data_IF_121251509150
#
_entry.id   IF_121251509150
#
_cell.length_a   1.000
_cell.length_b   1.000
_cell.length_c   1.000
_cell.angle_alpha   90.00
_cell.angle_beta   90.00
_cell.angle_gamma   90.00
#
_symmetry.space_group_name_H-M   'P 1'
#
loop_
_entity.id
_entity.type
_entity.pdbx_description
1 polymer ?
#
# COMPACT_ATOMS: atom_id res chain seq x y z
N UNK A 1 3.58 -18.21 -0.65
CA UNK A 1 5.10 -18.10 -0.04
C UNK A 1 5.06 -18.61 1.56
N UNK A 2 3.95 -17.68 1.98
CA UNK A 2 3.80 -17.93 3.27
C UNK A 2 4.07 -19.49 4.35
N UNK A 3 3.13 -20.21 3.61
CA UNK A 3 3.24 -21.35 4.05
C UNK A 3 4.26 -22.18 3.60
N UNK A 4 5.16 -22.14 2.99
CA UNK A 4 6.20 -22.91 2.41
C UNK A 4 7.31 -22.84 3.45
N UNK A 5 7.24 -21.40 3.93
CA UNK A 5 8.32 -21.11 5.00
C UNK A 5 7.85 -20.87 6.54
N UNK A 6 6.52 -20.98 6.54
CA UNK A 6 5.88 -21.07 8.25
C UNK A 6 5.34 -22.28 8.14
N UNK A 7 5.95 -23.30 8.08
CA UNK A 7 5.36 -25.05 8.09
C UNK A 7 4.08 -24.75 9.81
N UNK A 8 4.23 -24.13 10.20
CA UNK A 8 3.60 -24.64 12.01
C UNK A 8 2.45 -23.28 11.96
N UNK A 9 2.40 -22.12 11.36
CA UNK A 9 1.84 -21.25 11.02
C UNK A 9 1.44 -20.96 9.35
N UNK A 10 0.53 -21.94 9.23
CA UNK A 10 -0.24 -21.83 7.85
C UNK A 10 -1.74 -21.08 7.67
N UNK A 11 -1.37 -20.36 6.95
CA UNK A 11 -2.38 -19.60 6.52
C UNK A 11 -3.63 -20.40 5.59
N UNK A 12 -4.56 -20.57 5.50
CA UNK A 12 -5.56 -21.21 4.80
C UNK A 12 -6.56 -20.28 4.66
N UNK A 13 -6.64 -20.19 3.37
CA UNK A 13 -7.41 -19.10 2.17
C UNK A 13 -9.27 -19.92 1.92
N UNK A 14 -9.57 -18.81 2.15
CA UNK A 14 -10.91 -19.06 1.68
C UNK A 14 -11.31 -19.08 -0.51
N UNK A 15 -12.05 -19.68 -1.10
CA UNK A 15 -12.85 -18.74 -2.26
C UNK A 15 -12.95 -17.92 -2.11
N UNK A 16 -12.21 -17.22 -3.41
CA UNK A 16 -12.88 -15.83 -3.53
C UNK A 16 -13.87 -15.63 -3.56
N UNK A 17 -14.50 -14.36 -2.95
CA UNK A 17 -16.01 -13.97 -3.51
C UNK A 17 -16.07 -12.58 -4.43
N UNK A 18 -16.34 -12.48 -5.26
CA UNK A 18 -16.48 -11.48 -6.35
C UNK A 18 -17.59 -10.52 -5.47
N UNK A 19 -17.08 -8.84 -5.19
CA UNK A 19 -17.61 -8.04 -4.38
C UNK A 19 -18.61 -7.17 -5.37
N UNK A 20 -18.12 -6.68 -6.80
CA UNK A 20 -18.34 -5.92 -7.39
C UNK A 20 -17.36 -4.35 -7.44
N UNK A 21 -17.98 -3.27 -7.46
CA UNK A 21 -17.62 -2.19 -7.16
C UNK A 21 -17.93 -1.33 -6.17
N UNK A 22 -19.37 -1.52 -5.30
CA UNK A 22 -20.19 -1.06 -4.61
C UNK A 22 -19.97 -1.39 -3.06
N UNK A 23 -20.17 -0.45 -2.51
CA UNK A 23 -20.33 -0.72 -0.32
C UNK A 23 -21.13 -2.24 -0.03
N UNK A 24 -22.21 -2.16 -0.84
CA UNK A 24 -23.42 -3.11 -0.64
C UNK A 24 -23.32 -4.69 -1.41
N UNK A 25 -22.00 -4.21 -2.34
CA UNK A 25 -21.46 -5.69 -2.54
C UNK A 25 -20.50 -6.27 -1.50
N UNK A 26 -19.62 -5.51 -1.25
CA UNK A 26 -18.11 -5.68 -0.16
C UNK A 26 -19.06 -6.00 0.84
N UNK A 27 -20.01 -5.53 1.53
CA UNK A 27 -21.08 -6.05 2.59
C UNK A 27 -21.14 -7.49 2.51
N UNK A 28 -22.44 -7.68 1.28
CA UNK A 28 -22.69 -9.18 1.04
C UNK A 28 -21.81 -10.01 1.11
N UNK A 29 -20.34 -9.71 0.08
CA UNK A 29 -19.33 -10.49 0.48
C UNK A 29 -18.96 -11.05 1.53
N UNK A 30 -18.58 -9.99 2.25
CA UNK A 30 -17.61 -10.12 3.82
C UNK A 30 -19.14 -11.10 4.59
N UNK A 31 -20.33 -11.06 4.44
CA UNK A 31 -21.39 -11.07 5.12
C UNK A 31 -21.10 -13.16 4.62
N UNK A 32 -21.11 -13.28 3.61
CA UNK A 32 -21.26 -14.47 3.49
C UNK A 32 -19.84 -15.28 3.65
N UNK A 33 -18.97 -14.60 3.74
CA UNK A 33 -17.41 -14.85 4.08
C UNK A 33 -17.61 -15.61 5.81
N UNK A 34 -17.93 -14.76 6.28
CA UNK A 34 -18.10 -14.93 7.88
C UNK A 34 -18.92 -15.56 8.27
N UNK A 35 -20.00 -15.84 7.66
CA UNK A 35 -21.62 -16.77 7.54
C UNK A 35 -20.67 -18.61 7.47
N UNK A 36 -19.96 -18.36 6.20
CA UNK A 36 -19.93 -19.90 5.98
C UNK A 36 -18.53 -20.25 6.26
N UNK A 37 -17.72 -18.98 7.38
CA UNK A 37 -16.23 -19.40 8.02
C UNK A 37 -16.24 -19.10 9.50
N UNK A 38 -17.01 -19.69 10.17
CA UNK A 38 -17.04 -19.18 11.52
C UNK A 38 -15.74 -18.74 12.53
N UNK A 39 -14.56 -19.34 11.83
CA UNK A 39 -13.46 -19.09 12.42
C UNK A 39 -12.54 -17.93 11.54
N UNK A 40 -12.92 -17.44 10.66
CA UNK A 40 -12.70 -16.28 9.93
C UNK A 40 -11.62 -15.60 11.20
N UNK A 41 -10.47 -15.38 10.79
CA UNK A 41 -9.54 -14.72 10.92
C UNK A 41 -9.15 -13.29 11.05
N UNK A 42 -9.30 -13.19 8.89
CA UNK A 42 -9.11 -11.59 8.41
C UNK A 42 -9.56 -12.00 7.29
N UNK A 43 -9.96 -10.69 6.69
CA UNK A 43 -10.54 -10.50 5.36
C UNK A 43 -9.26 -9.91 4.45
N UNK A 44 -9.21 -9.74 3.46
CA UNK A 44 -8.51 -9.54 2.50
C UNK A 44 -9.43 -8.87 1.66
N UNK A 45 -9.75 -7.76 1.40
CA UNK A 45 -10.59 -6.90 0.47
C UNK A 45 -9.32 -6.32 -0.90
N UNK A 46 -9.65 -7.01 -2.19
CA UNK A 46 -8.76 -6.66 -3.35
C UNK A 46 -9.08 -5.73 -4.11
N UNK A 47 -8.16 -4.81 -4.54
CA UNK A 47 -8.65 -3.60 -5.69
C UNK A 47 -9.20 -2.77 -5.22
N UNK A 48 -8.13 -1.81 -4.02
CA UNK A 48 -7.96 -0.74 -3.82
C UNK A 48 -8.82 -0.11 -2.59
N UNK A 49 -8.54 1.18 -1.92
CA UNK A 49 -9.13 1.16 -0.88
C UNK A 49 -10.90 2.06 -1.12
N UNK A 50 -11.71 1.53 -1.91
CA UNK A 50 -12.98 2.15 -2.68
C UNK A 50 -13.84 1.49 -1.62
N UNK A 51 -15.16 1.74 -2.55
CA UNK A 51 -16.54 1.64 -1.60
C UNK A 51 -16.58 -0.39 -1.18
N UNK A 52 -16.16 -1.07 -1.86
CA UNK A 52 -16.27 -2.56 -1.29
C UNK A 52 -15.59 -2.61 -0.15
N UNK A 53 -14.53 -1.92 0.10
CA UNK A 53 -13.82 -2.33 1.24
C UNK A 53 -14.74 -1.50 2.52
N UNK A 54 -15.11 -0.45 2.37
CA UNK A 54 -15.80 0.29 3.06
C UNK A 54 -17.29 -0.66 3.56
N UNK A 55 -17.83 -0.71 2.25
CA UNK A 55 -18.88 -2.38 2.62
C UNK A 55 -18.26 -3.47 3.75
N UNK A 56 -17.25 -3.55 3.43
CA UNK A 56 -16.19 -5.11 4.30
C UNK A 56 -16.60 -5.07 5.63
N UNK A 57 -15.83 -3.42 6.29
CA UNK A 57 -15.44 -3.46 7.47
C UNK A 57 -16.43 -2.88 8.25
N UNK A 58 -17.98 -1.98 7.13
CA UNK A 58 -19.27 -2.12 8.11
C UNK A 58 -19.89 -3.34 8.44
N UNK A 59 -19.57 -4.49 7.65
CA UNK A 59 -20.09 -6.01 7.95
C UNK A 59 -19.74 -6.21 8.96
N UNK A 60 -18.62 -6.15 9.38
CA UNK A 60 -17.88 -6.73 10.21
C UNK A 60 -17.57 -5.87 11.61
N UNK A 61 -18.25 -4.94 11.69
CA UNK A 61 -18.43 -3.84 12.44
C UNK A 61 -19.84 -4.19 13.15
N UNK A 62 -20.99 -4.28 12.00
CA UNK A 62 -21.98 -4.86 12.48
C UNK A 62 -22.58 -6.25 13.29
N UNK A 63 -21.23 -7.43 12.66
CA UNK A 63 -21.40 -8.50 13.20
C UNK A 63 -20.94 -8.44 14.37
N UNK A 64 -20.10 -7.23 15.20
CA UNK A 64 -19.40 -7.55 16.60
C UNK A 64 -17.85 -7.88 16.31
N UNK A 65 -17.35 -7.96 15.24
CA UNK A 65 -16.31 -8.98 15.35
C UNK A 65 -15.22 -7.64 14.65
N UNK A 66 -15.04 -6.57 14.93
CA UNK A 66 -13.88 -5.83 14.66
C UNK A 66 -13.34 -5.54 16.08
N UNK A 67 -11.74 -5.74 15.38
CA UNK A 67 -10.48 -6.40 16.22
C UNK A 67 -10.48 -7.55 16.21
N UNK A 68 -11.66 -8.40 15.81
CA UNK A 68 -11.40 -9.82 16.15
C UNK A 68 -11.37 -10.79 14.48
N UNK A 69 -11.45 -10.23 13.53
CA UNK A 69 -11.32 -10.46 12.43
C UNK A 69 -10.32 -9.11 11.87
N UNK A 70 -9.57 -9.25 11.36
CA UNK A 70 -8.12 -8.36 11.08
C UNK A 70 -8.75 -8.21 9.44
N UNK A 71 -8.73 -6.72 8.97
CA UNK A 71 -9.24 -6.31 7.93
C UNK A 71 -7.75 -5.54 7.29
N UNK A 72 -7.35 -5.95 6.42
CA UNK A 72 -6.00 -5.25 5.31
C UNK A 72 -6.63 -5.39 3.70
N UNK A 73 -6.35 -4.05 3.39
CA UNK A 73 -6.64 -4.23 1.94
C UNK A 73 -5.05 -3.34 1.12
N UNK A 74 -5.16 -3.31 -0.32
CA UNK A 74 -4.28 -1.96 -0.78
C UNK A 74 -4.77 -1.05 -1.06
N UNK A 75 -3.95 -0.03 -1.33
CA UNK A 75 -4.23 1.39 -1.13
C UNK A 75 -4.74 2.15 -0.05
N UNK A 76 -4.17 3.70 0.41
CA UNK A 76 -4.62 4.15 1.56
C UNK A 76 -5.99 4.13 1.34
N UNK A 77 -6.60 4.46 2.46
CA UNK A 77 -7.74 5.21 2.95
C UNK A 77 -7.83 6.72 3.61
N UNK A 78 -8.28 7.71 3.65
CA UNK A 78 -8.14 8.92 3.89
C UNK A 78 -7.70 8.85 5.50
N UNK A 79 -9.06 7.83 5.82
CA UNK A 79 -9.35 7.90 7.63
C UNK A 79 -8.28 6.74 8.19
N UNK A 80 -7.55 5.87 7.62
CA UNK A 80 -6.91 4.87 8.06
C UNK A 80 -5.99 5.02 9.30
N UNK A 81 -5.68 6.12 9.65
CA UNK A 81 -5.10 6.19 11.09
C UNK A 81 -5.96 6.05 11.87
N UNK A 82 -7.30 6.69 11.97
CA UNK A 82 -8.68 6.19 12.52
C UNK A 82 -8.99 5.18 13.29
N UNK A 83 -9.36 4.21 11.49
CA UNK A 83 -9.37 2.78 11.78
C UNK A 83 -8.50 1.87 12.40
N UNK A 84 -6.84 2.26 12.29
CA UNK A 84 -6.14 1.33 13.02
C UNK A 84 -6.19 1.82 14.53
N UNK A 85 -6.93 2.66 15.05
CA UNK A 85 -6.75 3.61 16.24
C UNK A 85 -8.02 2.13 16.86
N UNK A 86 -9.08 2.38 16.51
CA UNK A 86 -10.44 1.96 16.62
C UNK A 86 -10.34 0.20 16.19
N UNK A 87 -9.50 -0.03 15.95
CA UNK A 87 -9.02 -1.59 15.45
C UNK A 87 -10.07 -2.30 14.17
N UNK A 88 -11.02 -1.41 13.60
CA UNK A 88 -11.71 -1.50 12.20
C UNK A 88 -10.91 -1.89 10.80
N UNK A 89 -9.43 -1.80 10.89
CA UNK A 89 -8.52 -2.38 10.10
C UNK A 89 -7.46 -2.60 10.91
N UNK A 90 -6.82 -3.64 10.63
CA UNK A 90 -5.68 -3.64 11.03
C UNK A 90 -4.20 -3.62 10.27
N UNK A 91 -4.53 -3.18 8.80
CA UNK A 91 -3.34 -2.84 8.02
C UNK A 91 -3.59 -2.26 6.84
N UNK A 92 -2.77 -1.60 5.70
CA UNK A 92 -3.20 -1.15 4.72
C UNK A 92 -1.90 -1.46 3.78
N UNK A 93 -1.29 -1.71 3.01
CA UNK A 93 -0.43 -1.62 2.15
C UNK A 93 -0.41 -0.68 0.50
N UNK A 94 0.62 -0.04 0.23
CA UNK A 94 0.60 0.87 -0.74
C UNK A 94 1.37 1.58 -1.26
N UNK A 95 1.22 2.65 -1.79
CA UNK A 95 2.61 3.08 -2.28
C UNK A 95 2.72 4.56 -3.55
N UNK A 96 1.73 4.43 -4.55
CA UNK A 96 0.80 5.13 -5.39
C UNK A 96 1.41 6.62 -5.15
N UNK A 97 1.55 6.85 -3.80
CA UNK A 97 1.55 8.24 -4.08
C UNK A 97 3.43 9.56 -4.39
N UNK A 98 4.25 8.13 -4.73
CA UNK A 98 5.13 8.42 -5.01
C UNK A 98 5.23 8.00 -6.65
N UNK A 99 4.34 7.06 -7.12
CA UNK A 99 4.97 6.94 -8.53
C UNK A 99 4.83 7.66 -9.50
N UNK A 100 4.19 8.70 -9.35
CA UNK A 100 4.06 9.95 -10.77
C UNK A 100 5.42 10.82 -10.35
N UNK A 101 5.73 10.95 -9.37
CA UNK A 101 7.24 11.22 -9.21
C UNK A 101 8.30 10.71 -9.79
N UNK A 102 8.76 9.48 -9.86
CA UNK A 102 9.55 8.13 -10.65
C UNK A 102 9.55 8.18 -12.28
N UNK A 103 7.87 8.16 -12.70
CA UNK A 103 7.58 8.43 -13.63
C UNK A 103 8.03 9.65 -14.54
N UNK A 104 7.75 10.96 -13.59
CA UNK A 104 8.20 11.96 -14.07
C UNK A 104 9.46 12.16 -14.31
N UNK A 105 10.48 12.21 -13.28
CA UNK A 105 12.00 12.01 -13.26
C UNK A 105 12.63 11.26 -14.26
N UNK A 106 11.76 10.34 -14.92
CA UNK A 106 12.27 9.05 -16.18
C UNK A 106 12.16 9.95 -17.23
N UNK A 107 11.09 10.53 -17.50
CA UNK A 107 10.92 11.17 -18.65
C UNK A 107 11.31 12.33 -18.95
N UNK A 108 11.54 12.95 -17.29
CA UNK A 108 12.42 14.19 -17.56
C UNK A 108 13.64 13.62 -17.97
N UNK A 109 14.16 12.63 -17.23
CA UNK A 109 15.81 12.66 -17.83
C UNK A 109 16.02 11.71 -19.28
N UNK A 110 15.12 11.40 -19.85
CA UNK A 110 15.10 10.98 -20.98
C UNK A 110 15.13 11.91 -21.76
N UNK A 111 13.98 13.33 -21.80
CA UNK A 111 14.45 14.16 -22.44
C UNK A 111 15.88 15.37 -22.18
N UNK A 112 16.41 15.51 -21.00
CA UNK A 112 17.25 16.36 -21.16
C UNK A 112 18.68 15.19 -21.48
N UNK A 113 18.10 14.17 -21.97
CA UNK A 113 19.43 13.38 -22.68
C UNK A 113 20.34 12.43 -21.53
N UNK A 114 19.84 12.07 -20.48
CA UNK A 114 20.16 11.55 -19.57
C UNK A 114 20.87 10.05 -19.77
N UNK A 115 19.62 9.50 -20.54
CA UNK A 115 19.74 8.06 -20.79
C UNK A 115 20.63 7.74 -22.37
N UNK A 116 21.61 7.65 -22.45
CA UNK A 116 22.54 7.32 -23.60
C UNK A 116 22.36 6.07 -24.28
N UNK A 117 21.50 5.31 -23.59
CA UNK A 117 21.09 3.90 -24.24
C UNK A 117 19.63 3.86 -24.28
N UNK A 118 18.76 4.69 -24.31
CA UNK A 118 17.33 4.57 -23.97
C UNK A 118 16.77 4.04 -25.75
N UNK A 119 16.84 3.41 -26.06
CA UNK A 119 16.01 3.56 -27.44
C UNK A 119 14.33 3.49 -27.68
N UNK A 120 13.37 4.27 -26.50
CA UNK A 120 12.63 3.69 -26.82
C UNK A 120 12.05 2.39 -26.30
N UNK A 121 12.60 1.62 -25.48
CA UNK A 121 11.85 0.56 -25.16
C UNK A 121 11.31 0.89 -23.37
N UNK A 122 10.16 -0.09 -23.38
CA UNK A 122 9.84 0.27 -21.84
C UNK A 122 10.69 -0.54 -20.89
N UNK A 123 10.76 0.04 -20.15
CA UNK A 123 11.82 0.06 -18.71
C UNK A 123 11.17 -0.19 -17.61
N UNK A 124 10.87 -1.70 -17.34
CA UNK A 124 10.67 -2.03 -15.32
C UNK A 124 11.20 -1.07 -14.36
N UNK A 125 10.52 -0.01 -13.47
CA UNK A 125 11.09 0.29 -12.07
C UNK A 125 10.41 -0.29 -11.56
N UNK A 126 10.84 -1.06 -10.32
CA UNK A 126 10.15 -1.68 -9.38
C UNK A 126 10.12 -0.74 -7.81
N UNK A 127 9.58 -0.60 -7.32
CA UNK A 127 9.66 -0.33 -5.82
C UNK A 127 8.92 -1.10 -4.78
N UNK A 128 8.88 -0.72 -3.23
CA UNK A 128 8.36 -1.33 -2.60
C UNK A 128 7.43 -0.69 -2.41
N UNK A 129 6.29 -1.83 -2.18
CA UNK A 129 4.94 -1.35 -1.23
C UNK A 129 5.08 -0.16 0.18
N UNK A 130 4.69 0.45 0.48
CA UNK A 130 4.93 0.99 1.73
C UNK A 130 3.97 -0.24 2.74
N UNK A 131 3.73 -0.29 3.88
CA UNK A 131 3.31 -1.31 5.28
C UNK A 131 2.72 -0.15 6.38
N UNK A 132 1.57 0.17 6.69
CA UNK A 132 1.27 0.92 7.43
C UNK A 132 0.24 0.25 8.11
N UNK A 133 0.80 -0.80 9.20
CA UNK A 133 -0.49 -1.32 10.28
C UNK A 133 -0.47 -1.32 11.62
N UNK A 134 0.13 0.25 11.84
CA UNK A 134 0.37 0.55 13.49
C UNK A 134 -0.03 2.27 13.17
N UNK A 135 -0.79 2.90 14.35
CA UNK A 135 -0.60 4.45 14.54
C UNK A 135 0.31 5.08 14.62
N UNK A 136 2.11 4.24 14.36
CA UNK A 136 2.93 4.87 14.43
C UNK A 136 3.69 4.97 13.30
N UNK A 137 3.11 3.97 12.46
CA UNK A 137 3.56 3.76 10.84
C UNK A 137 2.97 5.16 10.38
N UNK A 138 1.38 5.12 10.54
CA UNK A 138 0.44 6.01 10.24
C UNK A 138 1.17 6.96 10.05
N UNK A 139 1.55 7.94 11.37
CA UNK A 139 1.98 8.94 11.38
C UNK A 139 3.24 9.24 11.38
N UNK A 140 4.38 8.23 10.58
CA UNK A 140 5.18 8.52 10.06
C UNK A 140 4.73 8.47 8.36
N UNK A 141 3.80 7.57 7.75
CA UNK A 141 3.61 7.71 6.43
C UNK A 141 2.74 9.08 6.16
N UNK A 142 2.06 9.90 6.92
CA UNK A 142 1.30 11.11 7.38
C UNK A 142 2.23 11.93 6.90
N UNK A 143 3.20 12.21 7.79
CA UNK A 143 4.27 12.76 8.07
C UNK A 143 4.98 13.19 6.71
N UNK A 144 5.58 12.14 5.97
CA UNK A 144 6.79 12.10 5.01
C UNK A 144 5.81 11.42 3.31
N UNK A 145 4.63 11.18 3.58
CA UNK A 145 4.30 11.08 2.25
C UNK A 145 3.14 11.68 1.66
N UNK A 146 1.97 12.14 2.64
CA UNK A 146 0.77 12.84 2.33
C UNK A 146 1.24 14.56 3.02
N UNK A 147 2.55 15.17 3.69
CA UNK A 147 2.38 16.50 4.46
C UNK A 147 3.12 16.87 2.94
N UNK A 148 4.69 15.87 2.51
CA UNK A 148 5.88 16.24 1.82
C UNK A 148 5.66 14.89 1.06
N UNK A 149 6.94 14.99 -0.14
CA UNK A 149 7.24 14.48 -0.92
C UNK A 149 8.36 13.12 0.07
N UNK A 150 8.40 12.25 0.19
CA UNK A 150 9.41 11.39 0.78
C UNK A 150 11.35 11.18 0.35
N UNK A 151 11.51 12.64 -0.30
CA UNK A 151 12.68 13.14 -0.80
C UNK A 151 13.02 14.76 -0.46
N UNK A 152 14.49 15.03 0.00
CA UNK A 152 14.59 16.21 0.12
C UNK A 152 14.68 16.79 -1.21
N UNK A 153 14.65 18.52 -1.41
CA UNK A 153 14.77 19.19 -2.72
C UNK A 153 15.98 19.15 -3.24
N UNK A 154 17.05 18.74 -2.41
CA UNK A 154 18.80 18.21 -2.93
C UNK A 154 18.10 16.78 -3.53
N UNK A 155 17.83 15.59 -3.08
CA UNK A 155 17.45 14.39 -3.33
C UNK A 155 16.61 14.40 -5.29
N UNK A 156 15.72 15.08 -5.23
CA UNK A 156 14.97 15.72 -6.18
C UNK A 156 15.79 16.47 -7.65
N UNK A 157 16.29 17.26 -7.19
CA UNK A 157 17.64 17.69 -7.99
C UNK A 157 18.83 17.00 -8.56
N UNK A 158 19.05 15.80 -7.57
CA UNK A 158 20.19 14.68 -8.18
C UNK A 158 19.24 13.43 -9.07
N UNK A 159 18.35 13.39 -8.25
CA UNK A 159 17.49 12.42 -9.01
C UNK A 159 17.49 12.97 -10.57
N UNK A 160 16.96 14.62 -11.56
CA UNK A 160 17.66 15.38 -12.28
C UNK A 160 18.59 14.40 -12.90
N UNK A 161 19.59 14.31 -12.30
CA UNK A 161 20.68 13.97 -13.02
C UNK A 161 21.28 12.34 -13.41
N UNK A 162 20.08 11.69 -12.61
CA UNK A 162 20.86 10.34 -12.26
C UNK A 162 21.02 9.55 -14.31
N UNK A 163 21.44 8.35 -14.05
CA UNK A 163 21.24 7.04 -15.54
C UNK A 163 19.92 6.99 -14.97
N UNK A 164 19.28 5.73 -16.07
CA UNK A 164 18.43 5.23 -15.54
C UNK A 164 18.44 3.93 -14.23
N UNK A 165 19.82 3.51 -14.44
CA UNK A 165 19.88 2.48 -13.73
C UNK A 165 20.20 3.84 -11.99
N UNK A 166 20.56 4.52 -12.26
CA UNK A 166 20.73 5.52 -10.75
C UNK A 166 18.98 5.39 -10.36
N UNK A 167 18.06 5.97 -11.16
CA UNK A 167 16.94 6.00 -10.28
C UNK A 167 16.31 4.68 -10.19
N UNK A 168 16.60 3.79 -11.16
CA UNK A 168 16.17 2.56 -10.52
C UNK A 168 16.30 2.24 -8.71
N UNK A 169 17.84 2.73 -9.11
CA UNK A 169 18.13 2.39 -7.38
C UNK A 169 17.53 3.01 -6.03
N UNK A 170 17.34 4.58 -6.14
CA UNK A 170 16.41 5.91 -5.96
C UNK A 170 15.14 5.19 -5.97
N UNK A 171 14.42 4.52 -6.79
CA UNK A 171 13.19 4.00 -6.62
C UNK A 171 13.21 3.05 -5.28
N UNK A 172 14.12 2.20 -5.36
CA UNK A 172 14.35 1.05 -4.11
C UNK A 172 13.90 1.91 -2.93
N UNK A 173 14.43 2.94 -2.54
CA UNK A 173 14.37 3.59 -1.21
C UNK A 173 13.66 4.34 -0.68
N UNK A 174 12.39 3.61 -1.19
CA UNK A 174 10.99 4.60 -0.70
C UNK A 174 10.45 3.74 0.86
N UNK A 175 10.73 4.13 1.98
CA UNK A 175 10.03 3.48 3.45
C UNK A 175 10.02 4.31 3.97
N UNK A 176 9.40 4.41 5.28
CA UNK A 176 8.50 5.50 6.08
C UNK A 176 10.28 5.40 6.80
N UNK A 177 10.88 4.80 7.26
CA UNK A 177 12.11 4.80 7.51
C UNK A 177 13.42 5.34 6.62
N UNK A 178 13.20 5.05 5.48
CA UNK A 178 14.39 5.85 4.69
C UNK A 178 13.88 7.37 4.63
N UNK A 179 12.45 7.95 4.49
CA UNK A 179 11.95 8.84 4.21
C UNK A 179 12.83 9.66 5.72
N UNK A 180 12.37 8.89 7.02
CA UNK A 180 12.77 9.63 8.54
C UNK A 180 14.15 9.53 8.50
N UNK A 181 15.02 8.80 8.14
CA UNK A 181 16.31 9.00 8.09
C UNK A 181 16.97 10.52 7.38
N UNK A 182 16.29 10.44 6.08
CA UNK A 182 16.62 11.50 5.17
C UNK A 182 16.11 13.00 6.12
N UNK A 183 15.08 13.31 6.79
CA UNK A 183 14.77 14.73 7.19
C UNK A 183 15.16 14.49 8.64
N UNK A 184 14.87 13.42 9.64
CA UNK A 184 16.48 13.44 10.70
C UNK A 184 17.65 13.93 11.29
N UNK A 185 17.90 14.13 10.55
CA UNK A 185 19.47 15.04 10.29
C UNK A 185 19.79 16.38 10.65
#
# INVERSE_FOLDING_TARGET
KWNKTHPDDQAKLTEPQYAGTSSEGGSKAAEALMAANPKLDALIPAGGGGDPLQGAIAAVERAGKTGKIAVVSTDFLPDLGERLKNGSMAGQSGGHYCDPLIAFMTVYNAIKGNYKDFEGKFEDITFPYLFVASPDDYQGYEKYFVKQLPFTDQELVDMSNLSLEGLKEAATKISIEDAAARFGK
#
